data_IF_331078328407
#
_entry.id   IF_331078328407
#
_cell.length_a   1.000
_cell.length_b   1.000
_cell.length_c   1.000
_cell.angle_alpha   90.00
_cell.angle_beta   90.00
_cell.angle_gamma   90.00
#
_symmetry.space_group_name_H-M   'P 1'
#
loop_
_entity.id
_entity.type
_entity.pdbx_description
1 polymer ?
#
# COMPACT_ATOMS: atom_id res chain seq x y z
N UNK A 1 0.23 7.53 3.51
CA UNK A 1 -0.45 7.63 3.07
C UNK A 1 -1.56 5.90 3.15
N UNK A 2 -2.15 5.95 3.99
CA UNK A 2 -3.34 4.74 3.76
C UNK A 2 -4.83 4.84 3.10
N UNK A 3 -5.33 4.50 2.54
CA UNK A 3 -6.66 4.13 1.74
C UNK A 3 -7.43 2.66 2.20
N UNK A 4 -8.00 3.22 2.05
CA UNK A 4 -9.02 1.82 2.76
C UNK A 4 -10.18 1.94 1.40
N UNK A 5 -10.27 1.72 0.31
CA UNK A 5 -11.38 1.81 -0.91
C UNK A 5 -13.03 1.21 0.08
N UNK A 6 -12.91 0.15 0.55
CA UNK A 6 -14.38 -0.31 0.77
C UNK A 6 -14.77 0.70 1.86
N UNK A 7 -13.94 0.90 2.96
CA UNK A 7 -15.02 2.20 3.91
C UNK A 7 -14.94 3.18 3.71
N UNK A 8 -14.01 3.76 2.83
CA UNK A 8 -13.78 4.93 2.38
C UNK A 8 -13.45 5.48 3.76
N UNK A 9 -12.31 5.50 4.09
CA UNK A 9 -11.47 5.69 5.00
C UNK A 9 -9.56 5.66 4.33
N UNK A 10 -9.21 6.73 5.28
CA UNK A 10 -7.84 7.38 4.73
C UNK A 10 -7.01 7.54 6.26
N UNK A 11 -5.42 7.67 6.08
CA UNK A 11 -5.05 7.74 7.29
C UNK A 11 -3.98 8.58 6.54
N UNK A 12 -3.27 9.84 7.08
CA UNK A 12 -1.95 10.38 6.53
C UNK A 12 -1.49 11.03 7.57
N UNK A 13 0.38 9.84 7.92
CA UNK A 13 1.11 10.37 8.68
C UNK A 13 1.93 11.77 7.76
N UNK A 14 2.44 12.31 9.18
CA UNK A 14 3.73 12.89 8.72
C UNK A 14 4.55 13.25 9.79
N UNK A 15 5.42 11.94 9.33
CA UNK A 15 6.52 11.71 10.55
C UNK A 15 7.56 12.81 10.67
N UNK A 16 7.87 13.46 11.47
CA UNK A 16 9.24 14.29 11.62
C UNK A 16 10.47 13.03 11.35
N UNK A 17 11.77 13.72 11.19
CA UNK A 17 12.41 12.69 10.45
C UNK A 17 13.52 12.85 11.67
N UNK A 18 13.74 11.98 12.59
CA UNK A 18 14.63 12.35 13.91
C UNK A 18 16.36 11.77 13.21
N UNK A 19 16.74 12.61 14.04
CA UNK A 19 18.24 12.69 13.26
C UNK A 19 19.37 11.67 12.71
N UNK A 20 19.24 10.09 13.10
CA UNK A 20 19.99 9.27 13.60
C UNK A 20 20.47 8.45 12.97
N UNK A 21 20.01 7.97 11.48
CA UNK A 21 20.01 6.62 11.34
C UNK A 21 20.28 6.70 9.58
N UNK A 22 20.65 6.07 8.64
CA UNK A 22 20.67 6.34 7.67
C UNK A 22 19.72 6.46 6.30
N UNK A 23 19.67 7.67 5.68
CA UNK A 23 18.21 7.73 4.95
C UNK A 23 17.02 6.09 4.45
N UNK A 24 18.25 5.19 4.33
CA UNK A 24 17.42 3.81 3.92
C UNK A 24 17.46 3.03 4.73
N UNK A 25 17.86 2.88 5.87
CA UNK A 25 17.53 2.46 7.19
C UNK A 25 16.05 3.24 7.87
N UNK A 26 16.27 4.32 7.93
CA UNK A 26 14.94 5.34 8.61
C UNK A 26 13.57 4.84 7.20
N UNK A 27 13.93 4.92 6.58
CA UNK A 27 13.06 4.31 5.39
C UNK A 27 11.80 3.07 5.62
N UNK A 28 13.03 1.77 5.73
CA UNK A 28 12.50 0.75 6.08
C UNK A 28 11.81 0.78 7.79
N UNK A 29 12.14 1.35 8.55
CA UNK A 29 11.41 1.58 10.05
C UNK A 29 10.59 2.17 10.29
N UNK A 30 10.08 3.59 9.44
CA UNK A 30 9.60 4.53 8.97
C UNK A 30 8.22 3.48 8.65
N UNK A 31 8.28 2.94 7.28
CA UNK A 31 7.40 1.94 6.60
C UNK A 31 6.91 0.80 7.75
N UNK A 32 7.87 0.50 8.36
CA UNK A 32 7.50 -1.08 9.40
C UNK A 32 6.18 -0.36 10.57
N UNK A 33 6.54 0.53 11.17
CA UNK A 33 5.92 1.50 12.26
C UNK A 33 4.54 1.69 11.47
N UNK A 34 4.65 2.00 10.26
CA UNK A 34 2.89 2.76 9.43
C UNK A 34 2.90 1.31 9.41
N UNK A 35 2.63 0.06 9.01
CA UNK A 35 2.65 -1.28 9.06
C UNK A 35 1.73 -1.48 10.31
N UNK A 36 2.70 -1.39 11.55
CA UNK A 36 2.20 -1.75 12.82
C UNK A 36 1.19 -0.99 13.34
N UNK A 37 1.05 0.68 13.17
CA UNK A 37 0.21 1.44 13.08
C UNK A 37 -1.08 0.53 12.14
N UNK A 38 -1.29 0.34 11.22
CA UNK A 38 -2.20 -0.43 10.24
C UNK A 38 -2.74 -1.38 10.52
N UNK A 39 -2.41 -1.91 10.91
CA UNK A 39 -2.54 -3.76 11.75
C UNK A 39 -2.81 -4.06 13.32
N UNK A 40 -2.51 -2.81 14.09
CA UNK A 40 -2.79 -2.58 15.71
C UNK A 40 -3.59 -1.57 15.87
N UNK A 41 -3.99 -0.72 15.39
CA UNK A 41 -4.83 0.59 15.71
C UNK A 41 -5.84 0.64 14.58
N UNK A 42 -5.43 0.94 13.54
CA UNK A 42 -6.55 0.89 12.10
C UNK A 42 -7.29 -0.02 12.07
N UNK A 43 -6.95 -1.53 12.17
CA UNK A 43 -7.68 -2.92 12.16
C UNK A 43 -7.30 -3.75 12.97
N UNK A 44 -7.48 -3.71 14.04
CA UNK A 44 -7.29 -4.25 15.08
C UNK A 44 -7.66 -5.84 15.01
N UNK A 45 -9.24 -5.97 14.71
CA UNK A 45 -10.03 -7.09 14.51
C UNK A 45 -9.68 -7.57 12.77
N UNK A 46 -8.92 -7.20 12.15
CA UNK A 46 -8.75 -7.65 10.98
C UNK A 46 -7.67 -8.72 10.78
N UNK A 47 -8.06 -10.06 10.81
CA UNK A 47 -7.28 -11.51 10.82
C UNK A 47 -5.82 -11.39 9.69
N UNK A 48 -6.45 -10.45 8.04
CA UNK A 48 -5.73 -10.43 7.56
C UNK A 48 -5.96 -9.01 6.46
N UNK A 49 -5.55 -8.21 6.42
CA UNK A 49 -5.14 -7.06 5.86
C UNK A 49 -4.17 -6.78 4.21
N UNK A 50 -4.93 -7.27 3.11
CA UNK A 50 -4.33 -7.09 1.89
C UNK A 50 -4.07 -5.32 1.13
N UNK A 51 -2.85 -5.22 1.83
CA UNK A 51 -2.27 -3.95 0.91
C UNK A 51 -1.46 -3.93 -0.58
N UNK A 52 -1.84 -3.24 -0.90
CA UNK A 52 -1.46 -2.88 -2.10
C UNK A 52 -1.02 -1.46 -2.26
N UNK A 53 0.47 -1.74 -2.65
CA UNK A 53 1.04 -0.30 -2.63
C UNK A 53 2.42 -0.77 -4.00
N UNK A 54 3.02 0.67 -3.99
CA UNK A 54 3.93 0.78 -5.50
C UNK A 54 5.23 -0.07 -4.72
N UNK A 55 6.05 -0.76 -5.50
CA UNK A 55 7.14 -1.65 -5.44
C UNK A 55 8.38 -1.00 -5.24
N UNK A 56 8.46 -0.09 -4.01
CA UNK A 56 9.25 0.39 -2.84
C UNK A 56 10.37 -1.01 -2.40
N UNK A 57 11.58 -0.61 -2.36
CA UNK A 57 12.59 -1.93 -1.90
C UNK A 57 12.11 -2.25 -0.39
N UNK A 58 11.27 -0.88 0.08
CA UNK A 58 10.77 -1.19 1.39
C UNK A 58 9.97 -1.64 2.01
N UNK A 59 8.84 -2.04 0.78
CA UNK A 59 7.82 -2.34 0.95
C UNK A 59 7.50 -4.18 1.22
N UNK A 60 8.35 -4.21 2.04
CA UNK A 60 8.40 -6.08 2.05
C UNK A 60 8.28 -6.40 3.73
N UNK A 61 8.19 -7.77 3.80
CA UNK A 61 8.18 -8.21 5.06
C UNK A 61 9.28 -8.36 5.72
N UNK A 62 10.59 -8.18 5.31
CA UNK A 62 11.92 -8.31 5.99
C UNK A 62 11.94 -6.81 6.46
N UNK A 63 11.35 -5.54 5.76
CA UNK A 63 11.38 -4.54 6.63
C UNK A 63 11.02 -4.32 7.95
N UNK A 64 10.13 -5.20 8.15
CA UNK A 64 9.38 -5.88 9.80
C UNK A 64 10.42 -6.46 10.47
N UNK A 65 11.36 -7.17 9.98
CA UNK A 65 12.10 -7.84 10.60
C UNK A 65 13.40 -7.13 11.09
N UNK A 66 13.36 -6.20 10.39
CA UNK A 66 14.48 -4.61 10.28
C UNK A 66 14.31 -3.67 11.45
N UNK A 67 12.83 -3.64 11.48
CA UNK A 67 12.54 -2.85 12.56
C UNK A 67 12.29 -3.19 14.30
N UNK A 68 12.09 -4.61 14.20
CA UNK A 68 10.73 -5.12 15.29
C UNK A 68 11.67 -6.79 15.64
N UNK A 69 11.87 -7.36 17.03
CA UNK A 69 12.17 -8.05 17.40
C UNK A 69 11.43 -9.02 16.79
N UNK A 70 11.96 -10.41 16.82
CA UNK A 70 11.67 -11.17 15.66
C UNK A 70 10.06 -11.53 15.68
N UNK A 71 9.52 -11.97 17.21
CA UNK A 71 8.52 -12.60 17.39
C UNK A 71 7.10 -11.30 17.24
N UNK A 72 7.48 -9.89 16.88
CA UNK A 72 6.75 -9.18 16.59
C UNK A 72 6.61 -8.67 15.38
N UNK A 73 7.72 -8.72 14.50
CA UNK A 73 7.86 -8.60 12.63
C UNK A 73 7.12 -10.35 12.34
N UNK A 74 7.32 -11.33 13.03
CA UNK A 74 6.64 -12.04 12.46
C UNK A 74 5.44 -12.22 13.08
N UNK A 75 4.22 -11.71 13.98
CA UNK A 75 3.08 -11.31 14.35
C UNK A 75 2.15 -10.34 13.51
N UNK A 76 2.98 -9.34 13.12
CA UNK A 76 2.79 -8.71 12.06
C UNK A 76 2.66 -9.12 10.65
N UNK A 77 3.43 -9.77 10.36
CA UNK A 77 3.94 -10.52 9.05
C UNK A 77 2.78 -11.30 8.62
N UNK A 78 2.00 -12.12 9.68
CA UNK A 78 1.34 -13.39 9.60
C UNK A 78 -0.21 -12.46 9.08
N UNK A 79 -0.22 -10.82 9.57
CA UNK A 79 -1.67 -10.68 9.50
C UNK A 79 -1.67 -9.84 8.32
N UNK A 80 -0.22 -9.21 7.28
CA UNK A 80 -0.10 -8.36 6.23
C UNK A 80 -0.09 -9.43 5.00
N UNK A 81 -0.60 -9.37 3.72
CA UNK A 81 -0.48 -10.10 2.45
C UNK A 81 0.01 -8.31 1.48
N UNK A 82 0.81 -8.71 1.10
CA UNK A 82 1.65 -7.25 0.07
C UNK A 82 1.33 -7.99 -1.28
N UNK A 83 0.50 -6.90 -2.08
CA UNK A 83 0.34 -6.58 -3.73
C UNK A 83 1.08 -5.79 -4.11
N UNK A 84 1.98 -5.91 -4.90
CA UNK A 84 2.91 -4.48 -5.82
C UNK A 84 1.75 -4.54 -7.19
N UNK A 85 2.08 -2.98 -6.98
CA UNK A 85 1.44 -2.73 -8.27
C UNK A 85 2.44 -2.83 -9.23
N UNK A 86 1.92 -3.30 -11.04
CA UNK A 86 2.66 -3.58 -11.57
C UNK A 86 3.85 -2.08 -11.88
N UNK A 87 4.93 -2.54 -12.69
CA UNK A 87 6.17 -1.70 -13.18
C UNK A 87 5.23 -0.87 -13.88
N UNK A 88 5.86 0.24 -14.07
CA UNK A 88 4.89 1.38 -14.82
C UNK A 88 2.89 1.25 -14.60
N UNK A 89 2.83 0.85 -13.47
CA UNK A 89 1.24 0.88 -13.36
C UNK A 89 0.55 1.76 -11.97
N UNK A 90 1.09 2.82 -11.75
CA UNK A 90 1.01 3.77 -10.54
C UNK A 90 -0.12 4.40 -10.71
N UNK A 91 -0.92 4.35 -11.87
CA UNK A 91 -2.04 4.91 -11.88
C UNK A 91 -2.82 3.74 -11.50
N UNK A 92 -2.83 2.88 -10.80
CA UNK A 92 -3.16 1.22 -10.47
C UNK A 92 -3.68 1.83 -8.35
N UNK A 93 -2.56 2.83 -8.23
CA UNK A 93 -1.89 3.01 -6.80
C UNK A 93 -3.38 4.19 -6.44
N UNK A 94 -4.18 3.52 -5.23
CA UNK A 94 -5.16 4.70 -5.29
C UNK A 94 -4.86 5.89 -4.00
N UNK A 95 -3.68 5.05 -3.42
CA UNK A 95 -3.24 6.10 -2.05
C UNK A 95 -2.14 7.13 -2.87
N UNK A 96 -1.94 7.09 -4.30
CA UNK A 96 -1.32 8.52 -4.86
C UNK A 96 -2.14 9.09 -5.49
N UNK A 97 -3.51 8.84 -5.66
CA UNK A 97 -4.31 9.49 -6.61
C UNK A 97 -5.05 10.35 -4.87
N UNK A 98 -5.33 9.47 -4.12
CA UNK A 98 -5.45 10.57 -2.52
C UNK A 98 -4.43 11.47 -2.07
N UNK A 99 -2.94 11.18 -2.39
CA UNK A 99 -2.02 12.17 -2.35
C UNK A 99 -1.90 13.33 -3.09
N UNK A 100 -2.51 13.36 -4.51
CA UNK A 100 -2.40 14.17 -5.38
C UNK A 100 -4.06 15.02 -5.02
N UNK A 101 -5.36 14.62 -4.47
CA UNK A 101 -6.40 15.44 -3.94
C UNK A 101 -5.56 16.01 -2.96
N UNK A 102 -4.92 15.44 -1.80
CA UNK A 102 -4.61 16.20 -0.67
C UNK A 102 -3.45 17.56 -1.27
N UNK A 103 -2.67 17.01 -1.71
CA UNK A 103 -1.68 18.55 -2.18
C UNK A 103 -2.67 19.12 -2.75
N UNK A 104 -3.66 19.21 -3.59
CA UNK A 104 -4.51 20.32 -4.47
C UNK A 104 -5.23 21.04 -3.37
N UNK A 105 -5.50 20.40 -2.41
CA UNK A 105 -6.38 20.59 -1.51
C UNK A 105 -6.05 21.42 -0.02
N UNK A 106 -4.49 20.71 0.20
CA UNK A 106 -4.39 21.37 1.49
C UNK A 106 -2.80 21.78 1.54
N UNK A 107 -1.71 21.34 0.67
CA UNK A 107 -0.61 21.48 0.51
C UNK A 107 0.03 22.76 -0.89
N UNK A 108 -1.08 22.70 -1.39
CA UNK A 108 -0.89 23.98 -2.71
C UNK A 108 -0.60 25.30 -1.93
N UNK A 109 -0.21 25.49 -0.49
CA UNK A 109 0.41 26.72 -0.28
C UNK A 109 1.29 26.63 1.03
N UNK A 110 2.32 27.24 0.98
CA UNK A 110 3.41 27.42 1.79
C UNK A 110 2.56 26.84 3.18
N UNK A 111 3.53 26.48 4.41
CA UNK A 111 2.85 26.36 5.36
C UNK A 111 4.18 26.13 6.45
N UNK A 112 3.88 27.33 7.10
CA UNK A 112 5.27 28.33 8.11
C UNK A 112 5.55 27.21 9.39
N UNK A 113 4.81 25.74 9.65
CA UNK A 113 5.58 25.07 10.83
C UNK A 113 5.11 23.34 10.42
N UNK A 114 5.87 23.02 10.93
CA UNK A 114 5.47 21.43 11.03
C UNK A 114 4.10 21.24 11.85
N UNK A 115 3.60 22.22 12.74
CA UNK A 115 2.81 21.71 14.09
C UNK A 115 0.98 22.34 13.14
N UNK A 116 1.60 23.27 12.12
CA UNK A 116 0.77 23.83 11.59
C UNK A 116 0.31 23.21 9.95
N UNK A 117 1.09 22.47 9.67
CA UNK A 117 0.79 20.88 8.58
C UNK A 117 0.35 20.08 9.08
N UNK A 118 0.64 19.23 10.71
CA UNK A 118 0.18 18.65 10.89
C UNK A 118 -1.67 18.85 11.67
N UNK A 119 -1.91 19.97 11.93
CA UNK A 119 -3.40 20.22 11.88
C UNK A 119 -4.14 20.49 10.86
N UNK A 120 -3.34 20.75 9.75
CA UNK A 120 -3.86 20.73 8.42
C UNK A 120 -4.35 19.41 7.96
N UNK A 121 -2.93 18.46 7.73
CA UNK A 121 -3.61 16.81 7.50
C UNK A 121 -4.46 16.54 8.98
N UNK A 122 -4.32 16.68 9.88
CA UNK A 122 -5.75 16.05 10.32
C UNK A 122 -6.95 16.94 10.34
N UNK A 123 -6.95 17.85 9.90
CA UNK A 123 -8.74 18.65 9.38
C UNK A 123 -8.97 18.16 8.24
N UNK A 124 -7.89 17.95 7.49
CA UNK A 124 -8.16 17.10 5.79
C UNK A 124 -8.61 15.47 6.22
N UNK A 125 -7.78 15.08 6.54
CA UNK A 125 -8.17 13.32 6.85
C UNK A 125 -9.67 13.47 7.57
N UNK A 126 -9.86 14.17 8.74
CA UNK A 126 -10.93 13.84 9.44
C UNK A 126 -12.47 14.51 8.55
N UNK A 127 -12.58 15.29 7.79
CA UNK A 127 -13.23 16.14 6.77
C UNK A 127 -13.50 15.16 5.69
N UNK A 128 -12.68 14.50 5.09
CA UNK A 128 -12.50 13.35 3.85
C UNK A 128 -13.16 12.25 4.37
N UNK A 129 -12.99 11.49 6.16
CA UNK A 129 -13.13 10.43 6.69
C UNK A 129 -14.81 10.45 6.89
N UNK A 130 -15.48 11.49 7.34
CA UNK A 130 -16.42 12.38 7.80
C UNK A 130 -17.31 12.01 6.37
N UNK A 131 -17.31 12.49 5.16
CA UNK A 131 -17.63 11.86 3.68
C UNK A 131 -17.58 10.59 3.06
N UNK A 132 -16.72 9.96 3.83
CA UNK A 132 -16.79 8.21 3.46
C UNK A 132 -15.99 8.52 2.08
N UNK A 133 -15.61 9.99 1.63
CA UNK A 133 -15.22 9.74 0.27
C UNK A 133 -14.26 8.27 -0.30
N UNK A 134 -15.33 7.51 -1.51
CA UNK A 134 -14.70 6.54 -2.04
C UNK A 134 -14.34 6.60 -3.39
N UNK A 135 -13.47 6.03 -3.62
CA UNK A 135 -12.47 5.93 -5.14
C UNK A 135 -13.80 5.03 -6.48
N UNK A 136 -14.73 5.37 -7.26
CA UNK A 136 -15.30 4.77 -8.28
C UNK A 136 -14.35 4.33 -9.15
N UNK A 137 -13.95 2.97 -8.89
CA UNK A 137 -13.30 2.52 -9.68
C UNK A 137 -14.18 1.82 -11.08
N UNK A 138 -13.50 2.50 -12.49
CA UNK A 138 -14.03 2.02 -13.92
C UNK A 138 -13.23 1.11 -14.26
N UNK A 139 -11.97 0.88 -13.74
CA UNK A 139 -11.50 -0.23 -14.45
C UNK A 139 -11.76 -1.94 -13.93
N UNK A 140 -12.29 -2.43 -14.61
CA UNK A 140 -12.66 -3.71 -14.59
C UNK A 140 -11.74 -4.78 -14.76
N UNK A 141 -11.75 -6.11 -13.72
CA UNK A 141 -10.63 -7.46 -14.04
C UNK A 141 -11.39 -7.96 -15.68
N UNK A 142 -12.11 -7.95 -16.39
CA UNK A 142 -12.32 -8.11 -17.71
C UNK A 142 -11.38 -6.87 -18.74
N UNK A 143 -11.14 -5.80 -18.02
CA UNK A 143 -10.44 -4.81 -18.65
C UNK A 143 -9.03 -5.22 -18.48
N UNK A 144 -8.80 -5.45 -17.31
CA UNK A 144 -7.19 -6.12 -16.34
C UNK A 144 -6.60 -7.28 -17.63
N UNK A 145 -7.77 -8.02 -17.73
CA UNK A 145 -7.40 -9.34 -18.34
C UNK A 145 -6.70 -8.99 -20.03
N UNK A 146 -7.52 -7.88 -20.83
CA UNK A 146 -7.09 -7.49 -21.71
C UNK A 146 -5.76 -6.50 -21.55
N UNK A 147 -5.97 -5.15 -20.97
CA UNK A 147 -4.69 -4.69 -20.90
C UNK A 147 -3.72 -5.07 -20.66
N UNK A 148 -3.61 -6.00 -19.83
CA UNK A 148 -2.39 -6.54 -18.84
C UNK A 148 -2.27 -8.09 -19.17
N UNK A 149 -2.77 -8.45 -20.57
CA UNK A 149 -2.27 -9.65 -20.43
C UNK A 149 -1.09 -10.71 -20.03
N UNK A 150 0.05 -9.37 -20.11
CA UNK A 150 1.26 -10.15 -20.25
C UNK A 150 1.54 -10.52 -18.90
N UNK A 151 0.56 -10.40 -17.57
CA UNK A 151 0.83 -10.21 -16.14
C UNK A 151 0.72 -11.71 -15.92
N UNK A 152 -0.80 -12.03 -16.78
CA UNK A 152 -1.50 -13.50 -16.40
C UNK A 152 -0.53 -14.78 -16.93
N UNK A 153 -0.34 -15.55 -16.35
CA UNK A 153 0.18 -16.79 -16.69
C UNK A 153 -0.66 -17.25 -18.23
N UNK A 154 0.98 -17.80 -19.25
CA UNK A 154 0.55 -18.92 -20.24
C UNK A 154 1.04 -20.22 -19.97
N UNK A 155 -0.98 -20.47 -19.83
CA UNK A 155 -0.25 -22.21 -20.24
C UNK A 155 -0.16 -22.73 -21.33
N UNK A 156 1.02 -23.65 -21.16
CA UNK A 156 1.18 -24.40 -22.75
C UNK A 156 0.46 -25.40 -22.55
N UNK A 157 -0.52 -25.67 -23.39
CA UNK A 157 -0.70 -27.46 -23.24
C UNK A 157 -0.14 -28.51 -23.55
N UNK A 158 0.53 -28.94 -22.66
CA UNK A 158 1.14 -30.18 -23.27
C UNK A 158 0.57 -31.11 -24.10
N UNK A 159 1.13 -31.68 -25.41
CA UNK A 159 0.68 -31.90 -26.62
C UNK A 159 1.02 -33.26 -25.71
N UNK A 160 -0.10 -34.27 -25.63
CA UNK A 160 -0.28 -35.62 -25.50
C UNK A 160 0.59 -36.43 -26.51
N UNK A 161 1.98 -36.88 -26.67
CA UNK A 161 2.84 -37.41 -27.33
C UNK A 161 1.89 -38.77 -27.80
N UNK A 162 1.25 -38.91 -28.76
CA UNK A 162 0.66 -40.45 -29.09
C UNK A 162 1.89 -41.38 -28.68
N UNK A 163 1.47 -42.09 -28.03
CA UNK A 163 2.72 -43.08 -28.04
C UNK A 163 2.40 -44.24 -29.07
N UNK A 164 2.99 -44.03 -30.16
CA UNK A 164 3.33 -45.04 -30.99
C UNK A 164 4.34 -46.47 -30.81
N UNK A 165 3.56 -47.08 -29.55
CA UNK A 165 4.15 -48.51 -29.05
C UNK A 165 4.07 -49.75 -30.18
N UNK A 166 4.38 -49.95 -31.08
CA UNK A 166 4.18 -50.89 -31.94
C UNK A 166 3.99 -52.22 -31.26
N UNK A 167 2.57 -52.84 -31.62
CA UNK A 167 2.69 -54.34 -30.92
C UNK A 167 3.88 -55.27 -30.92
#
# INVERSE_FOLDING_TARGET
>A
MFFDPNAGWRRVSNRDHGLLATLRERSRVDWAEEIRQLLDVDYPHALKVKLVCDNLNTHNIASLYEAFPADEAHRLARRLEIYHTPRNGSWLNVAEIELSILTKQCLARRISSPEKLEKKLKAWEQERNKTASQVIWHFSTPDARVKLKHLYPVFEEEEMADSNAPN
#
